data_IF_150209389035
#
_entry.id   IF_150209389035
#
_cell.length_a   1.000
_cell.length_b   1.000
_cell.length_c   1.000
_cell.angle_alpha   90.00
_cell.angle_beta   90.00
_cell.angle_gamma   90.00
#
_symmetry.space_group_name_H-M   'P 1'
#
loop_
_entity.id
_entity.type
_entity.pdbx_description
1 polymer ?
#
# COMPACT_ATOMS: atom_id res chain seq x y z
N UNK A 1 -21.67 -12.75 -15.91
CA UNK A 1 -20.07 -12.60 -16.73
C UNK A 1 -19.29 -12.09 -15.21
N UNK A 2 -18.67 -12.91 -14.75
CA UNK A 2 -17.19 -12.35 -14.10
C UNK A 2 -16.48 -11.52 -14.79
N UNK A 3 -16.21 -10.19 -13.98
CA UNK A 3 -15.42 -9.37 -14.96
C UNK A 3 -14.34 -9.66 -14.87
N UNK A 4 -13.18 -9.94 -16.04
CA UNK A 4 -12.20 -10.57 -16.24
C UNK A 4 -11.19 -9.00 -15.84
N UNK A 5 -9.85 -9.41 -14.97
CA UNK A 5 -9.27 -7.83 -14.52
C UNK A 5 -8.15 -8.69 -15.64
N UNK A 6 -7.14 -6.45 -16.20
CA UNK A 6 -6.41 -6.64 -16.84
C UNK A 6 -5.18 -7.62 -15.74
N UNK A 7 -5.08 -6.91 -14.62
CA UNK A 7 -4.15 -7.54 -13.49
C UNK A 7 -4.87 -8.03 -12.35
N UNK A 8 -4.30 -8.88 -11.49
CA UNK A 8 -5.14 -8.90 -9.73
C UNK A 8 -3.19 -9.74 -9.33
N UNK A 9 -2.37 -9.12 -8.29
CA UNK A 9 -2.25 -9.23 -7.26
C UNK A 9 -1.98 -8.93 -5.86
N UNK A 10 -2.38 -10.43 -5.03
CA UNK A 10 -2.35 -10.20 -3.61
C UNK A 10 -0.83 -10.44 -3.06
N UNK A 11 -0.12 -9.05 -2.38
CA UNK A 11 0.98 -9.16 -1.81
C UNK A 11 0.67 -9.27 -0.30
N UNK A 12 1.82 -10.34 -0.17
CA UNK A 12 1.86 -11.41 1.08
C UNK A 12 3.22 -10.82 1.72
N UNK A 13 3.78 -11.52 3.28
CA UNK A 13 4.80 -11.13 3.70
C UNK A 13 4.69 -12.70 4.50
N UNK A 14 5.73 -13.75 4.92
CA UNK A 14 5.93 -14.42 5.63
C UNK A 14 6.24 -14.08 6.95
N UNK A 15 5.99 -14.78 8.18
CA UNK A 15 6.31 -14.65 9.27
C UNK A 15 5.71 -15.48 10.14
N UNK A 16 6.99 -16.44 10.98
CA UNK A 16 6.86 -17.66 11.98
C UNK A 16 5.98 -18.26 11.42
N UNK A 17 6.46 -18.55 9.75
CA UNK A 17 5.66 -19.59 9.03
C UNK A 17 4.34 -19.56 8.61
N UNK A 18 3.55 -18.49 8.77
CA UNK A 18 2.04 -17.94 8.51
C UNK A 18 2.55 -16.67 7.66
N UNK A 19 1.75 -17.07 6.37
CA UNK A 19 1.16 -16.19 4.98
C UNK A 19 0.73 -14.48 6.20
N UNK A 20 0.85 -13.34 5.69
CA UNK A 20 0.48 -12.31 6.46
C UNK A 20 -0.12 -11.32 5.06
N UNK A 21 -1.43 -10.72 4.86
CA UNK A 21 -1.97 -9.90 3.76
C UNK A 21 -1.61 -8.93 4.13
N UNK A 22 -1.01 -8.29 2.99
CA UNK A 22 -0.04 -6.43 3.40
C UNK A 22 -0.96 -5.60 2.47
N UNK A 23 -1.13 -5.68 1.01
CA UNK A 23 -2.39 -4.97 0.54
C UNK A 23 -2.92 -6.17 -0.90
N UNK A 24 -3.87 -6.02 -1.79
CA UNK A 24 -3.89 -6.68 -3.06
C UNK A 24 -4.04 -5.14 -3.80
N UNK A 25 -3.48 -5.42 -5.49
CA UNK A 25 -3.95 -4.29 -6.40
C UNK A 25 -4.39 -5.43 -7.19
N UNK A 26 -5.26 -4.40 -7.90
CA UNK A 26 -6.03 -5.05 -9.42
C UNK A 26 -6.08 -3.58 -10.25
N UNK A 27 -5.96 -4.19 -11.60
CA UNK A 27 -5.96 -3.53 -12.89
C UNK A 27 -7.53 -3.45 -13.34
N UNK A 28 -8.28 -2.61 -12.77
CA UNK A 28 -10.08 -2.56 -13.56
C UNK A 28 -10.01 -1.75 -14.65
N UNK A 29 -8.91 -1.46 -15.01
CA UNK A 29 -9.22 -0.64 -16.44
C UNK A 29 -9.67 -1.40 -17.92
N UNK A 30 -9.81 -0.88 -19.02
CA UNK A 30 -10.43 -1.66 -19.89
C UNK A 30 -9.16 -1.14 -21.34
N UNK A 31 -9.54 -2.17 -21.92
CA UNK A 31 -8.57 -2.09 -23.05
C UNK A 31 -7.38 -1.58 -22.90
N UNK A 32 -6.38 -0.79 -23.56
CA UNK A 32 -5.25 0.24 -23.26
C UNK A 32 -5.51 1.24 -21.99
N UNK A 33 -6.38 1.38 -21.28
CA UNK A 33 -6.47 2.25 -20.36
C UNK A 33 -6.28 1.83 -19.12
N UNK A 34 -5.05 1.97 -18.38
CA UNK A 34 -4.74 1.42 -16.96
C UNK A 34 -5.87 1.91 -15.96
N UNK A 35 -6.59 1.62 -15.04
CA UNK A 35 -6.92 1.97 -13.63
C UNK A 35 -6.91 0.90 -12.28
N UNK A 36 -6.51 1.64 -11.44
CA UNK A 36 -6.12 0.37 -10.58
C UNK A 36 -6.50 0.87 -9.05
N UNK A 37 -6.70 0.10 -8.63
CA UNK A 37 -7.43 -0.01 -7.16
C UNK A 37 -6.43 -1.08 -6.07
N UNK A 38 -6.39 -0.73 -4.97
CA UNK A 38 -5.67 -1.25 -4.04
C UNK A 38 -6.54 -1.29 -2.93
N UNK A 39 -6.65 -2.56 -2.05
CA UNK A 39 -7.37 -3.17 -1.68
C UNK A 39 -6.73 -3.48 -0.31
N UNK A 40 -7.14 -2.90 1.24
CA UNK A 40 -5.96 -3.44 1.95
C UNK A 40 -6.48 -4.07 3.39
N UNK A 41 -7.65 -4.84 2.63
CA UNK A 41 -8.44 -5.82 3.66
C UNK A 41 -8.69 -6.87 3.07
N UNK A 42 -8.02 -8.28 3.81
CA UNK A 42 -8.81 -9.62 3.47
C UNK A 42 -9.99 -9.69 3.51
N UNK A 43 -10.63 -10.17 2.36
CA UNK A 43 -12.61 -10.35 2.61
C UNK A 43 -12.87 -11.92 3.62
N UNK A 44 -11.54 -12.42 3.44
CA UNK A 44 -12.16 -13.96 4.39
C UNK A 44 -11.25 -13.49 5.49
N UNK A 45 -10.59 -13.41 6.18
CA UNK A 45 -9.54 -13.22 7.11
C UNK A 45 -10.01 -12.07 8.12
N UNK A 46 -10.58 -10.99 7.63
CA UNK A 46 -11.21 -10.39 8.53
C UNK A 46 -10.06 -9.42 9.60
N UNK A 47 -9.01 -8.52 9.27
CA UNK A 47 -9.03 -7.46 9.70
C UNK A 47 -8.48 -6.30 8.69
N UNK A 48 -8.02 -5.42 9.11
CA UNK A 48 -8.22 -4.28 8.63
C UNK A 48 -7.43 -2.71 9.00
N UNK A 49 -7.30 -1.49 8.34
CA UNK A 49 -6.74 -0.41 8.61
C UNK A 49 -7.25 0.32 9.24
N UNK A 50 -5.92 1.03 10.32
CA UNK A 50 -6.56 2.60 10.93
C UNK A 50 -5.94 3.48 9.99
N UNK A 51 -7.27 4.33 8.94
CA UNK A 51 -6.52 5.65 8.06
C UNK A 51 -6.22 6.84 9.50
N UNK A 52 -5.27 7.40 9.26
CA UNK A 52 -5.24 8.64 10.05
C UNK A 52 -5.47 10.15 8.88
N UNK A 53 -5.95 10.65 9.10
CA UNK A 53 -5.86 11.85 8.23
C UNK A 53 -4.76 12.94 9.12
N UNK A 54 -4.87 13.13 9.86
CA UNK A 54 -4.29 14.29 10.83
C UNK A 54 -2.66 13.93 11.44
N UNK A 55 -2.40 12.36 11.67
CA UNK A 55 -1.07 11.99 11.47
C UNK A 55 -1.29 11.92 13.55
N UNK A 56 -2.51 11.87 14.03
CA UNK A 56 -2.07 12.15 15.43
C UNK A 56 -1.88 10.34 16.13
N UNK A 57 -1.38 10.27 17.69
CA UNK A 57 -1.47 9.51 18.15
C UNK A 57 -2.77 8.31 18.32
N UNK A 58 -2.66 7.35 17.78
CA UNK A 58 -3.60 6.59 18.18
C UNK A 58 -3.73 6.36 19.36
N UNK A 59 -4.94 6.90 19.35
CA UNK A 59 -5.84 7.17 20.69
C UNK A 59 -6.69 5.43 21.04
N UNK A 60 -7.00 5.28 22.60
CA UNK A 60 -7.90 4.06 22.83
C UNK A 60 -9.25 3.95 21.76
N UNK A 61 -9.55 4.85 21.33
CA UNK A 61 -11.00 5.22 20.86
C UNK A 61 -10.65 5.18 19.19
N UNK A 62 -9.44 4.59 18.53
CA UNK A 62 -9.07 4.20 16.84
C UNK A 62 -9.40 2.63 16.88
N UNK A 63 -10.54 2.57 15.88
CA UNK A 63 -11.33 1.28 15.55
C UNK A 63 -10.85 1.27 14.02
N UNK A 64 -10.49 0.25 14.03
CA UNK A 64 -10.02 -0.74 12.96
C UNK A 64 -11.05 -1.22 12.31
N UNK A 65 -11.03 -0.58 10.74
CA UNK A 65 -12.31 -0.78 9.71
C UNK A 65 -12.75 -1.58 8.89
N UNK A 66 -13.59 -2.33 9.05
CA UNK A 66 -13.35 -3.88 8.29
C UNK A 66 -13.18 -3.72 6.48
N UNK A 67 -13.23 -2.73 6.22
CA UNK A 67 -12.93 -2.10 4.68
C UNK A 67 -11.95 -0.87 4.10
N UNK A 68 -11.00 -0.95 3.52
CA UNK A 68 -10.10 -0.43 2.83
C UNK A 68 -9.72 -0.31 1.60
N UNK A 69 -10.15 0.83 0.43
CA UNK A 69 -9.87 0.95 -0.41
C UNK A 69 -9.22 2.38 -1.07
N UNK A 70 -7.95 2.11 -1.71
CA UNK A 70 -7.62 3.23 -3.16
C UNK A 70 -8.10 2.97 -4.23
N UNK A 71 -8.38 4.05 -5.07
CA UNK A 71 -8.54 3.97 -6.56
C UNK A 71 -7.58 5.47 -7.04
N UNK A 72 -7.05 4.62 -7.79
CA UNK A 72 -5.98 5.63 -8.72
C UNK A 72 -6.35 5.23 -10.23
N UNK A 73 -7.51 6.63 -11.08
CA UNK A 73 -7.74 6.32 -11.93
C UNK A 73 -6.57 7.21 -12.96
N UNK A 74 -7.47 6.87 -14.42
CA UNK A 74 -6.15 7.17 -15.55
C UNK A 74 -5.72 8.80 -15.70
N UNK A 75 -6.73 9.62 -15.08
CA UNK A 75 -6.15 10.95 -14.81
C UNK A 75 -5.99 11.46 -13.89
N UNK A 76 -5.33 10.55 -13.05
CA UNK A 76 -4.53 11.07 -11.80
C UNK A 76 -5.69 11.26 -10.40
N UNK A 77 -6.86 11.59 -10.59
CA UNK A 77 -7.80 11.00 -9.53
C UNK A 77 -7.57 10.12 -8.72
N UNK A 78 -7.19 10.80 -7.27
CA UNK A 78 -7.24 9.65 -6.12
C UNK A 78 -8.03 9.37 -5.35
N UNK A 79 -9.17 8.12 -4.94
CA UNK A 79 -10.29 7.99 -4.24
C UNK A 79 -10.01 7.06 -2.99
N UNK A 80 -10.10 7.53 -1.81
CA UNK A 80 -10.27 6.83 -0.93
C UNK A 80 -11.53 6.35 -0.21
N UNK A 81 -11.95 4.94 0.18
CA UNK A 81 -12.85 4.40 0.47
C UNK A 81 -12.53 3.87 2.23
N UNK A 82 -12.34 4.61 3.42
CA UNK A 82 -11.67 4.10 4.51
C UNK A 82 -12.79 4.76 5.51
N UNK A 83 -13.88 3.74 5.96
CA UNK A 83 -15.17 4.30 6.46
C UNK A 83 -15.01 5.45 8.17
N UNK A 84 -14.73 6.14 8.71
CA UNK A 84 -14.37 6.82 9.93
C UNK A 84 -15.46 5.89 10.84
N UNK A 85 -15.23 5.81 12.18
CA UNK A 85 -15.89 5.04 12.84
C UNK A 85 -16.62 6.19 13.79
N UNK A 86 -18.16 5.93 14.82
CA UNK A 86 -18.75 5.12 14.30
C UNK A 86 -19.05 4.40 12.63
N UNK A 87 -19.15 4.13 12.29
CA UNK A 87 -19.25 3.64 10.66
C UNK A 87 -20.54 3.85 10.21
N UNK A 88 -20.46 5.43 9.45
CA UNK A 88 -21.86 6.10 8.98
C UNK A 88 -21.59 5.79 7.50
N UNK A 89 -21.31 5.46 6.70
CA UNK A 89 -21.19 5.33 5.18
C UNK A 89 -20.13 4.89 4.59
N UNK A 90 -20.24 4.20 3.48
CA UNK A 90 -19.27 3.32 2.48
C UNK A 90 -18.92 4.05 1.67
N UNK A 91 -18.30 5.39 1.74
CA UNK A 91 -18.39 6.46 0.83
C UNK A 91 -16.88 6.75 0.63
N UNK A 92 -16.79 6.97 -0.98
CA UNK A 92 -15.46 7.73 -1.15
C UNK A 92 -15.36 8.90 -1.34
N UNK A 93 -14.17 9.51 -0.34
CA UNK A 93 -13.66 10.86 -0.62
C UNK A 93 -11.90 11.34 -1.69
N UNK A 94 -12.48 12.00 -1.91
CA UNK A 94 -10.86 12.31 -2.55
C UNK A 94 -10.29 13.22 -1.77
N UNK A 95 -8.85 12.39 -0.93
CA UNK A 95 -7.97 12.57 -0.09
C UNK A 95 -7.57 14.39 -0.27
N UNK A 96 -7.03 14.90 -1.69
CA UNK A 96 -6.63 16.30 -2.19
C UNK A 96 -7.68 16.93 -2.21
N UNK A 97 -8.57 17.31 -1.67
CA UNK A 97 -9.50 18.00 -2.02
C UNK A 97 -10.03 18.53 -3.12
N UNK A 98 -11.08 19.10 -3.14
CA UNK A 98 -11.56 19.82 -4.52
C UNK A 98 -10.73 20.37 -6.10
N UNK A 99 -10.58 19.30 -6.87
CA UNK A 99 -10.01 20.13 -7.94
C UNK A 99 -8.12 19.56 -7.71
N UNK A 100 -7.45 18.88 -7.08
CA UNK A 100 -6.32 18.22 -7.14
C UNK A 100 -5.99 17.29 -7.36
N UNK A 101 -5.19 16.94 -8.22
CA UNK A 101 -4.82 15.86 -8.91
C UNK A 101 -3.45 15.18 -8.84
N UNK A 102 -2.98 13.93 -8.65
CA UNK A 102 -2.12 13.39 -8.95
C UNK A 102 -1.67 12.96 -10.37
N UNK A 103 -0.27 12.84 -11.01
CA UNK A 103 -0.03 13.02 -11.95
C UNK A 103 -0.92 11.31 -13.03
N UNK A 104 -1.35 11.87 -14.05
CA UNK A 104 -2.29 10.85 -14.87
C UNK A 104 -1.28 9.80 -14.55
N UNK A 105 -1.94 8.60 -15.39
CA UNK A 105 -1.08 7.61 -15.58
C UNK A 105 -0.14 7.30 -16.59
N UNK A 106 -0.57 8.02 -17.77
CA UNK A 106 0.15 8.15 -19.06
C UNK A 106 1.21 9.10 -18.91
N UNK A 107 1.18 9.78 -17.70
CA UNK A 107 2.18 10.88 -17.64
C UNK A 107 3.20 10.75 -16.42
N UNK A 108 3.10 9.83 -15.57
CA UNK A 108 4.38 9.28 -14.71
C UNK A 108 5.28 9.03 -15.80
N UNK A 109 6.20 9.53 -15.56
CA UNK A 109 7.44 9.86 -16.22
C UNK A 109 9.29 8.97 -15.42
N UNK A 110 9.03 8.69 -14.50
CA UNK A 110 9.69 7.87 -13.89
C UNK A 110 8.86 6.99 -12.46
N UNK A 111 8.34 7.93 -11.51
CA UNK A 111 7.91 7.29 -10.74
C UNK A 111 6.43 8.10 -9.85
N UNK A 112 5.83 7.49 -9.41
CA UNK A 112 4.52 8.22 -8.79
C UNK A 112 4.29 7.48 -7.19
N UNK A 113 4.18 8.23 -5.97
CA UNK A 113 3.49 7.29 -5.17
C UNK A 113 2.15 7.22 -4.10
N UNK A 114 2.03 6.24 -4.15
CA UNK A 114 0.96 5.91 -4.26
C UNK A 114 0.36 6.11 -2.76
N UNK A 115 0.60 5.02 -1.97
CA UNK A 115 0.48 5.16 -0.14
C UNK A 115 1.95 4.70 0.38
N UNK A 116 1.38 4.77 1.49
CA UNK A 116 2.42 4.79 2.62
C UNK A 116 1.56 3.65 3.32
N UNK A 117 2.47 2.72 4.05
CA UNK A 117 1.80 1.47 4.73
C UNK A 117 2.64 1.40 6.45
N UNK A 118 2.27 1.62 7.37
CA UNK A 118 3.17 0.75 8.23
C UNK A 118 2.33 -0.64 9.06
N UNK A 119 3.27 -1.14 9.57
CA UNK A 119 2.29 -2.48 10.11
C UNK A 119 3.29 -2.73 11.55
N UNK A 120 2.46 -2.53 12.54
CA UNK A 120 3.08 -2.61 13.90
C UNK A 120 2.94 -4.18 14.60
N UNK A 121 1.68 -4.59 14.34
CA UNK A 121 1.53 -5.64 15.15
C UNK A 121 0.94 -6.88 13.52
N UNK A 122 1.82 -7.56 13.05
CA UNK A 122 1.99 -9.27 12.62
C UNK A 122 0.50 -9.58 12.46
N UNK A 123 -0.17 -10.09 13.55
CA UNK A 123 -1.38 -10.86 13.62
C UNK A 123 -2.31 -10.38 13.07
N UNK A 124 -2.98 -9.10 13.16
CA UNK A 124 -4.18 -8.40 12.43
C UNK A 124 -3.67 -8.69 10.97
N UNK A 125 -2.62 -8.93 10.57
CA UNK A 125 -2.34 -8.74 9.07
C UNK A 125 -2.21 -10.63 8.69
N UNK A 126 -2.21 -11.52 9.58
CA UNK A 126 -2.30 -12.97 9.60
C UNK A 126 -3.56 -13.41 8.65
N UNK A 127 -3.06 -14.41 7.49
CA UNK A 127 -4.65 -14.83 6.78
C UNK A 127 -4.93 -16.32 7.25
N UNK A 128 -6.05 -16.23 7.18
CA UNK A 128 -6.94 -17.67 7.93
C UNK A 128 -7.23 -18.68 6.86
N UNK A 129 -7.20 -18.63 5.67
CA UNK A 129 -7.14 -18.89 4.40
C UNK A 129 -6.09 -19.30 3.53
N UNK A 130 -5.71 -19.88 2.83
CA UNK A 130 -4.69 -20.29 1.74
C UNK A 130 -5.18 -19.30 0.61
N UNK A 131 -4.63 -18.35 0.05
CA UNK A 131 -4.81 -17.41 -1.25
C UNK A 131 -4.98 -18.79 -2.22
N UNK A 132 -5.23 -18.25 -3.40
CA UNK A 132 -5.17 -18.79 -5.03
C UNK A 132 -3.48 -18.44 -5.24
N UNK A 133 -2.53 -19.36 -5.49
CA UNK A 133 -1.13 -19.22 -5.36
C UNK A 133 -0.95 -18.53 -6.79
N UNK A 134 -1.65 -18.35 -7.93
CA UNK A 134 -1.18 -17.31 -8.97
C UNK A 134 -1.72 -15.96 -8.95
N UNK A 135 -2.35 -15.88 -7.73
CA UNK A 135 -2.47 -14.04 -7.53
C UNK A 135 -1.83 -13.79 -6.34
N UNK A 136 -0.90 -14.63 -5.98
CA UNK A 136 0.05 -13.89 -4.94
C UNK A 136 1.66 -13.43 -5.09
N UNK A 137 2.00 -12.63 -4.87
CA UNK A 137 3.55 -12.39 -4.73
C UNK A 137 3.75 -12.28 -2.94
N UNK A 138 4.59 -13.41 -2.75
CA UNK A 138 5.42 -13.41 -1.48
C UNK A 138 6.36 -12.67 -1.34
N UNK A 139 6.54 -11.93 -0.29
CA UNK A 139 7.69 -11.12 0.22
C UNK A 139 8.28 -11.99 1.06
N UNK A 140 9.43 -12.72 0.61
CA UNK A 140 10.08 -13.14 1.58
C UNK A 140 11.70 -12.68 2.09
N UNK A 141 12.07 -13.35 2.88
CA UNK A 141 13.63 -13.03 3.46
C UNK A 141 13.85 -12.02 3.48
N UNK A 142 13.56 -10.64 4.44
CA UNK A 142 13.62 -9.36 5.11
C UNK A 142 13.69 -9.74 6.78
N UNK A 143 14.97 -9.16 7.43
CA UNK A 143 15.57 -9.03 8.41
C UNK A 143 14.18 -8.34 9.07
N UNK A 144 13.96 -7.29 9.25
CA UNK A 144 12.88 -6.50 9.74
C UNK A 144 11.81 -7.28 9.95
N UNK A 145 11.17 -8.25 9.15
CA UNK A 145 10.12 -8.93 9.27
C UNK A 145 10.48 -10.70 10.08
N UNK A 146 11.25 -10.71 9.28
CA UNK A 146 11.66 -11.98 10.72
C UNK A 146 11.90 -12.06 11.73
N UNK A 147 12.29 -10.78 12.24
CA UNK A 147 12.43 -10.29 13.59
C UNK A 147 11.76 -9.78 14.38
N UNK A 148 9.87 -9.79 13.41
CA UNK A 148 8.88 -9.17 14.25
C UNK A 148 8.98 -7.31 14.38
N UNK A 149 9.87 -6.82 14.12
CA UNK A 149 10.21 -5.76 14.35
C UNK A 149 8.84 -4.82 13.27
N UNK A 150 8.31 -3.58 13.75
CA UNK A 150 7.21 -2.28 13.22
C UNK A 150 8.03 -2.21 11.82
N UNK A 151 7.49 -2.05 10.47
CA UNK A 151 8.35 -1.83 9.64
C UNK A 151 6.83 -1.39 8.99
N UNK A 152 7.72 0.04 7.78
CA UNK A 152 7.19 0.39 7.19
C UNK A 152 7.10 0.34 5.85
N UNK A 153 5.99 0.62 4.46
CA UNK A 153 6.14 0.22 3.29
C UNK A 153 5.90 1.30 2.72
N UNK A 154 6.45 2.24 2.06
CA UNK A 154 6.12 2.94 0.53
C UNK A 154 6.24 2.22 -1.02
N UNK A 155 4.84 2.34 -1.48
CA UNK A 155 4.36 1.64 -2.63
C UNK A 155 4.03 2.78 -3.38
N UNK A 156 5.05 2.55 -4.48
CA UNK A 156 4.74 4.12 -5.79
C UNK A 156 4.45 2.84 -7.45
N UNK A 157 3.93 3.89 -7.92
CA UNK A 157 4.38 3.45 -9.59
C UNK A 157 5.26 3.64 -10.05
N UNK A 158 6.19 2.64 -10.92
CA UNK A 158 7.49 3.28 -11.66
C UNK A 158 7.90 2.93 -12.97
N UNK A 159 8.17 3.00 -13.88
CA UNK A 159 8.46 2.97 -15.15
C UNK A 159 9.57 2.11 -15.57
N UNK A 160 9.56 1.87 -16.16
CA UNK A 160 11.36 1.28 -16.80
C UNK A 160 12.41 1.87 -16.63
N UNK A 161 12.33 3.32 -16.70
CA UNK A 161 13.39 3.92 -16.57
C UNK A 161 13.93 4.49 -15.38
N UNK A 162 12.81 3.85 -14.19
CA UNK A 162 13.49 4.18 -12.94
C UNK A 162 14.35 3.42 -12.48
N UNK A 163 15.19 4.16 -11.73
CA UNK A 163 16.48 3.97 -10.97
C UNK A 163 15.91 3.83 -9.53
N UNK A 164 16.10 2.24 -9.26
CA UNK A 164 15.63 2.28 -7.66
C UNK A 164 16.80 3.31 -6.90
N UNK A 165 16.17 3.30 -5.64
CA UNK A 165 17.08 4.11 -4.57
C UNK A 165 17.93 3.31 -3.93
N UNK A 166 19.10 3.48 -3.61
CA UNK A 166 19.51 3.05 -2.72
C UNK A 166 19.51 2.44 -1.48
N UNK A 167 19.17 1.51 -0.74
CA UNK A 167 18.76 1.65 0.77
C UNK A 167 20.12 2.33 1.47
N UNK A 168 19.55 2.49 2.44
CA UNK A 168 20.44 3.16 3.50
C UNK A 168 20.42 2.26 4.47
N UNK A 169 19.43 1.72 4.86
CA UNK A 169 20.39 0.36 5.92
C UNK A 169 20.22 -0.77 5.02
N UNK A 170 21.52 -1.18 4.08
CA UNK A 170 21.29 -2.53 3.34
C UNK A 170 20.83 -3.60 3.77
N UNK A 171 20.85 -4.13 5.07
CA UNK A 171 20.32 -5.20 5.61
C UNK A 171 18.75 -5.17 6.14
N UNK A 172 18.07 -4.01 6.61
CA UNK A 172 17.38 -3.68 6.77
C UNK A 172 15.95 -3.54 5.51
N UNK A 173 16.32 -2.83 4.76
CA UNK A 173 15.90 -2.24 4.00
C UNK A 173 15.15 -2.86 2.55
N UNK A 174 14.49 -3.22 1.90
CA UNK A 174 14.47 -4.05 0.81
C UNK A 174 13.42 -3.35 -0.60
N UNK A 175 13.86 -3.42 -1.62
CA UNK A 175 13.10 -2.48 -2.93
C UNK A 175 12.40 -3.95 -3.14
N UNK A 176 11.46 -4.22 -3.85
CA UNK A 176 10.64 -5.56 -4.27
C UNK A 176 10.34 -4.52 -5.72
N UNK A 177 10.16 -4.89 -7.00
CA UNK A 177 9.77 -4.40 -8.09
C UNK A 177 8.28 -5.65 -8.66
N UNK A 178 7.19 -5.24 -8.61
CA UNK A 178 6.32 -6.17 -8.81
C UNK A 178 5.83 -5.62 -10.55
N UNK A 179 6.80 -6.58 -11.97
CA UNK A 179 6.50 -5.69 -12.87
C UNK A 179 5.17 -6.19 -13.71
N UNK A 180 5.17 -5.45 -14.54
CA UNK A 180 3.48 -5.95 -15.68
C UNK A 180 2.47 -5.24 -15.01
N UNK A 181 2.48 -4.77 -13.83
CA UNK A 181 0.63 -4.19 -13.58
C UNK A 181 -0.18 -3.45 -14.47
N UNK A 182 0.65 -2.52 -15.75
CA UNK A 182 -0.46 -2.04 -16.11
C UNK A 182 0.87 -2.02 -17.64
N UNK A 183 0.38 -1.00 -18.56
CA UNK A 183 1.27 -0.79 -19.86
C UNK A 183 2.40 0.06 -19.51
N UNK A 184 3.82 -0.68 -19.66
CA UNK A 184 4.71 -0.20 -19.20
C UNK A 184 4.95 0.54 -17.80
N UNK A 185 4.02 0.31 -16.89
CA UNK A 185 3.82 0.34 -15.68
C UNK A 185 4.31 -0.68 -14.47
N UNK A 186 5.23 -0.90 -13.31
CA UNK A 186 5.32 -1.54 -12.36
C UNK A 186 5.09 -1.08 -10.74
N UNK A 187 5.04 -2.11 -9.84
CA UNK A 187 4.41 -1.56 -8.84
C UNK A 187 6.16 -1.45 -8.14
N UNK A 188 6.70 -0.47 -7.48
CA UNK A 188 7.66 -0.42 -6.25
C UNK A 188 6.86 -0.09 -5.46
N UNK A 189 7.67 -1.44 -4.37
CA UNK A 189 7.53 -1.10 -2.81
C UNK A 189 9.02 -1.45 -2.45
N UNK A 190 8.91 -0.32 -1.46
CA UNK A 190 9.99 0.01 -0.67
C UNK A 190 9.92 -1.23 1.06
N UNK A 191 10.53 -1.61 1.53
CA UNK A 191 10.27 -1.71 2.96
C UNK A 191 11.47 -1.49 4.11
N UNK A 192 11.06 -1.08 4.71
CA UNK A 192 12.21 -0.60 5.60
C UNK A 192 11.56 -0.30 7.11
N UNK A 193 12.70 -0.42 8.42
CA UNK A 193 12.15 -0.30 9.64
C UNK A 193 10.96 0.71 9.78
N UNK A 194 10.11 1.00 10.59
CA UNK A 194 9.23 1.95 11.07
C UNK A 194 9.88 2.91 12.09
N UNK A 195 10.09 3.96 11.64
CA UNK A 195 10.70 5.38 12.46
C UNK A 195 10.75 6.77 11.96
N UNK A 196 11.24 7.74 12.85
CA UNK A 196 9.88 8.88 13.09
C UNK A 196 9.80 9.48 11.74
N UNK A 197 11.18 9.32 10.60
CA UNK A 197 11.73 9.65 9.75
C UNK A 197 11.16 8.57 8.10
N UNK A 198 10.59 7.79 8.53
CA UNK A 198 10.00 6.62 7.37
C UNK A 198 9.37 7.59 5.84
N UNK A 199 9.53 9.18 6.04
CA UNK A 199 8.37 9.16 5.01
C UNK A 199 9.57 9.85 3.73
N UNK A 200 10.94 9.98 4.12
CA UNK A 200 11.74 10.18 3.17
C UNK A 200 12.49 9.49 2.86
N UNK A 201 12.63 9.24 1.06
CA UNK A 201 13.21 8.61 0.28
C UNK A 201 14.43 9.24 -0.41
N UNK A 202 15.47 8.82 0.11
CA UNK A 202 16.56 9.44 -1.68
C UNK A 202 16.31 8.87 -2.65
N UNK A 203 15.72 9.54 -3.49
CA UNK A 203 15.43 9.32 -4.95
C UNK A 203 16.11 10.70 -5.82
N UNK A 204 17.56 9.64 -6.76
CA UNK A 204 18.12 10.92 -7.71
C UNK A 204 19.35 11.55 -6.69
N UNK A 205 19.54 10.86 -5.64
CA UNK A 205 20.38 12.00 -4.70
C UNK A 205 19.86 12.55 -3.96
N UNK A 206 18.75 12.70 -3.78
CA UNK A 206 17.66 14.11 -2.91
C UNK A 206 17.05 13.25 -1.89
N UNK A 207 17.11 13.49 -0.93
CA UNK A 207 15.66 13.17 -0.30
C UNK A 207 14.79 13.93 -0.21
N UNK A 208 13.77 13.26 -1.13
CA UNK A 208 12.27 13.75 -1.29
C UNK A 208 11.62 13.10 -0.17
N UNK A 209 10.44 14.32 0.16
CA UNK A 209 9.30 13.77 1.38
C UNK A 209 8.09 13.30 0.19
N UNK A 210 7.67 12.23 0.63
CA UNK A 210 6.92 11.27 -0.35
C UNK A 210 5.69 11.26 0.02
N UNK A 211 5.66 12.14 1.06
CA UNK A 211 4.01 12.16 1.99
C UNK A 211 2.99 13.39 0.65
N UNK A 212 2.23 13.21 0.51
CA UNK A 212 1.27 14.51 0.56
C UNK A 212 0.14 14.07 2.15
N UNK A 213 -0.14 15.00 2.88
CA UNK A 213 -0.96 14.53 3.62
C UNK A 213 -1.89 13.74 4.16
N UNK A 214 -2.48 13.06 2.95
CA UNK A 214 -3.45 12.13 3.12
C UNK A 214 -3.38 10.43 2.68
N UNK A 215 -1.85 10.05 2.33
CA UNK A 215 -1.79 9.22 2.16
C UNK A 215 -1.27 7.43 3.00
N UNK A 216 -1.44 7.81 3.95
CA UNK A 216 -0.82 7.66 5.70
C UNK A 216 -2.18 6.51 5.99
N UNK A 217 -1.20 4.76 6.09
CA UNK A 217 -2.24 3.82 6.47
C UNK A 217 -1.38 3.21 7.44
N UNK A 218 -1.62 3.20 8.89
CA UNK A 218 -1.15 2.17 9.87
C UNK A 218 -1.96 1.45 10.24
N UNK A 219 -1.26 0.25 10.80
CA UNK A 219 -2.27 -1.16 11.36
C UNK A 219 -1.43 -1.37 12.69
N UNK A 220 -2.20 -0.73 13.62
CA UNK A 220 -1.54 -0.86 15.07
C UNK A 220 -2.35 -1.44 16.25
N UNK A 221 -2.08 -2.57 16.94
CA UNK A 221 -2.60 -3.28 18.39
C UNK A 221 -4.08 -1.83 19.00
N UNK A 222 -4.74 -2.01 19.32
CA UNK A 222 -5.51 -1.58 20.55
C UNK A 222 -4.97 -2.31 21.80
N UNK A 223 -4.09 -1.22 22.63
CA UNK A 223 -3.66 -1.67 23.66
C UNK A 223 -5.03 -1.34 24.77
N UNK A 224 -5.48 -2.67 25.59
CA UNK A 224 -6.64 -2.84 26.21
C UNK A 224 -5.69 -1.89 27.85
#
# INVERSE_FOLDING_TARGET
>A
MLKKYKYKKTIVFNYNSNEHFLFQIVNIGEKSVDDFKIIFNNPEGGTSNIYMDDGLKIDNDSVITPYGELTYHPDGSLLYKFPKYPIKSREHINPEDTGYRRTPISKIKDWESLFTYKIYDYNLCCLRSELDTDEKYVINDLDVINRGFPFYSLVSFIRDSFILPKPYFTSLEKNIIIKNIGENLHLWILLSPASDNSYLVDVDGERKNVYSKNNKIEIVERKY
#
